data_IF_993548244413
#
_entry.id   IF_993548244413
#
_cell.length_a   1.000
_cell.length_b   1.000
_cell.length_c   1.000
_cell.angle_alpha   90.00
_cell.angle_beta   90.00
_cell.angle_gamma   90.00
#
_symmetry.space_group_name_H-M   'P 1'
#
loop_
_entity.id
_entity.type
_entity.pdbx_description
1 polymer ?
#
# COMPACT_ATOMS: atom_id res chain seq x y z
N UNK A 1 26.20 -28.96 -8.11
CA UNK A 1 25.39 -27.97 -8.49
C UNK A 1 23.86 -27.05 -7.78
N UNK A 2 24.32 -25.68 -6.98
CA UNK A 2 23.34 -25.36 -6.29
C UNK A 2 22.41 -25.58 -7.04
N UNK A 3 20.84 -25.98 -6.36
CA UNK A 3 19.52 -25.17 -6.76
C UNK A 3 19.50 -24.04 -6.48
N UNK A 4 19.07 -23.16 -7.70
CA UNK A 4 19.04 -21.63 -7.90
C UNK A 4 17.62 -21.59 -6.75
N UNK A 5 17.36 -20.08 -5.89
CA UNK A 5 16.75 -19.99 -4.92
C UNK A 5 15.37 -19.78 -6.24
N UNK A 6 14.27 -20.62 -5.61
CA UNK A 6 12.57 -20.44 -6.09
C UNK A 6 12.60 -18.98 -6.43
N UNK A 7 11.79 -18.38 -7.37
CA UNK A 7 11.34 -16.80 -7.61
C UNK A 7 9.73 -16.97 -6.79
N UNK A 8 9.72 -16.05 -5.54
CA UNK A 8 8.57 -15.97 -4.94
C UNK A 8 7.70 -15.10 -5.54
N UNK A 9 6.65 -15.76 -5.19
CA UNK A 9 5.44 -14.69 -6.07
C UNK A 9 4.24 -14.46 -5.18
N UNK A 10 4.26 -13.09 -4.51
CA UNK A 10 3.13 -12.69 -3.91
C UNK A 10 1.66 -12.77 -4.87
N UNK A 11 0.54 -13.26 -4.31
CA UNK A 11 -0.31 -13.41 -5.44
C UNK A 11 -1.45 -12.55 -4.16
N UNK A 12 -1.48 -11.28 -4.85
CA UNK A 12 -2.04 -10.24 -4.39
C UNK A 12 -3.57 -9.80 -5.04
N UNK A 13 -5.05 -10.36 -4.42
CA UNK A 13 -6.29 -10.02 -5.25
C UNK A 13 -7.37 -10.40 -3.87
N UNK A 14 -8.64 -9.79 -4.25
CA UNK A 14 -9.87 -9.96 -2.93
C UNK A 14 -9.34 -11.16 -2.31
N UNK A 15 -9.87 -11.44 -0.87
CA UNK A 15 -9.64 -12.94 -0.38
C UNK A 15 -10.90 -13.49 -0.93
N UNK A 16 -12.17 -13.36 -1.63
CA UNK A 16 -13.58 -13.80 -2.05
C UNK A 16 -13.44 -14.14 -3.32
N UNK A 17 -11.96 -14.48 -4.10
CA UNK A 17 -12.17 -15.01 -5.13
C UNK A 17 -11.27 -15.97 -5.69
N UNK A 18 -11.56 -17.36 -6.73
CA UNK A 18 -11.27 -18.68 -6.58
C UNK A 18 -10.21 -18.52 -7.55
N UNK A 19 -9.27 -17.41 -8.48
CA UNK A 19 -8.53 -17.37 -9.26
C UNK A 19 -6.99 -17.57 -9.15
N UNK A 20 -6.85 -17.68 -7.98
CA UNK A 20 -5.44 -18.38 -7.42
C UNK A 20 -5.30 -19.89 -7.22
N UNK A 21 -6.34 -20.36 -7.50
CA UNK A 21 -6.58 -22.14 -7.65
C UNK A 21 -5.76 -22.83 -8.50
N UNK A 22 -6.54 -21.69 -10.07
CA UNK A 22 -5.71 -22.58 -10.83
C UNK A 22 -4.15 -21.74 -11.62
N UNK A 23 -4.34 -20.69 -10.75
CA UNK A 23 -2.19 -20.08 -10.58
C UNK A 23 -1.68 -21.43 -10.06
N UNK A 24 -2.16 -21.76 -8.75
CA UNK A 24 -1.32 -22.78 -7.78
C UNK A 24 -1.48 -24.12 -8.44
N UNK A 25 -2.38 -24.30 -9.14
CA UNK A 25 -2.31 -25.47 -9.62
C UNK A 25 -1.46 -25.74 -11.16
N UNK A 26 -1.21 -24.43 -12.16
CA UNK A 26 -0.19 -24.28 -12.96
C UNK A 26 1.51 -24.55 -12.36
N UNK A 27 1.92 -23.99 -11.22
CA UNK A 27 2.73 -23.80 -10.83
C UNK A 27 3.21 -24.99 -9.67
N UNK A 28 2.62 -25.74 -9.29
CA UNK A 28 2.63 -26.81 -8.30
C UNK A 28 3.99 -27.93 -8.49
N UNK A 29 4.38 -28.21 -9.43
CA UNK A 29 5.15 -29.40 -9.40
C UNK A 29 6.42 -28.40 -10.49
N UNK A 30 6.55 -26.53 -10.10
CA UNK A 30 7.63 -25.98 -10.60
C UNK A 30 8.19 -25.30 -9.26
N UNK A 31 9.41 -26.22 -9.52
CA UNK A 31 10.24 -26.20 -8.25
C UNK A 31 10.88 -24.61 -8.71
N UNK A 32 10.97 -24.28 -9.43
CA UNK A 32 11.60 -22.73 -10.04
C UNK A 32 10.89 -21.47 -9.32
N UNK A 33 9.28 -21.52 -8.43
CA UNK A 33 8.66 -20.82 -8.04
C UNK A 33 8.21 -21.02 -7.18
N UNK A 34 7.59 -20.39 -5.92
CA UNK A 34 6.85 -20.45 -4.95
C UNK A 34 6.00 -19.58 -4.67
N UNK A 35 4.57 -19.61 -4.82
CA UNK A 35 3.68 -18.69 -4.20
C UNK A 35 3.33 -18.45 -3.30
N UNK A 36 3.09 -17.32 -2.82
CA UNK A 36 2.52 -17.13 -1.51
C UNK A 36 1.26 -15.91 -1.57
N UNK A 37 0.65 -15.74 -0.67
CA UNK A 37 -0.63 -14.78 -0.33
C UNK A 37 -1.43 -14.78 0.59
N UNK A 38 -2.60 -14.59 0.75
CA UNK A 38 -3.79 -14.44 1.42
C UNK A 38 -4.22 -16.22 1.55
N UNK A 39 -4.46 -16.22 2.07
CA UNK A 39 -5.43 -17.65 2.68
C UNK A 39 -6.71 -17.71 2.25
N UNK A 40 -7.24 -18.09 1.16
CA UNK A 40 -8.35 -18.45 0.69
C UNK A 40 -9.39 -19.11 1.48
N UNK A 41 -8.83 -19.69 2.82
CA UNK A 41 -9.84 -20.55 3.48
C UNK A 41 -10.79 -19.69 3.98
N UNK A 42 -12.07 -19.08 3.83
CA UNK A 42 -13.06 -18.61 4.56
C UNK A 42 -13.06 -19.11 6.17
N UNK A 43 -12.91 -20.40 6.51
CA UNK A 43 -12.86 -20.75 7.63
C UNK A 43 -12.33 -20.75 8.22
N UNK A 44 -11.20 -20.72 8.09
CA UNK A 44 -9.87 -19.70 8.93
C UNK A 44 -9.85 -18.42 9.01
N UNK A 45 -10.61 -17.48 8.25
CA UNK A 45 -10.57 -16.15 7.80
C UNK A 45 -11.73 -16.10 9.46
N UNK A 46 -12.68 -16.55 9.22
CA UNK A 46 -13.62 -16.60 9.89
C UNK A 46 -13.57 -16.98 11.80
N UNK A 47 -12.57 -17.87 11.54
CA UNK A 47 -12.74 -18.26 12.58
C UNK A 47 -11.17 -17.61 13.44
N UNK A 48 -10.83 -17.12 12.85
CA UNK A 48 -10.05 -15.90 13.53
C UNK A 48 -10.27 -14.69 13.71
N UNK A 49 -11.67 -14.32 13.95
CA UNK A 49 -12.68 -13.16 14.18
C UNK A 49 -13.68 -12.78 13.20
N UNK A 50 -14.25 -12.14 13.93
CA UNK A 50 -15.44 -11.53 13.11
C UNK A 50 -15.40 -10.88 11.67
N UNK A 51 -16.23 -11.03 11.08
CA UNK A 51 -16.01 -10.17 9.83
C UNK A 51 -16.21 -9.01 10.02
N UNK A 52 -15.04 -7.94 9.88
CA UNK A 52 -15.10 -6.77 10.12
C UNK A 52 -13.87 -5.80 11.15
N UNK A 53 -13.68 -7.21 12.10
CA UNK A 53 -12.27 -7.10 12.87
C UNK A 53 -11.16 -7.29 12.20
N UNK A 54 -10.40 -6.30 12.59
CA UNK A 54 -9.07 -6.18 11.19
C UNK A 54 -7.76 -6.35 12.72
N UNK A 55 -7.63 -7.98 12.00
CA UNK A 55 -6.81 -8.85 12.93
C UNK A 55 -5.55 -8.61 13.68
N UNK A 56 -5.38 -8.68 14.82
CA UNK A 56 -3.58 -8.51 15.13
C UNK A 56 -3.00 -9.22 14.38
N UNK A 57 -2.12 -8.90 13.81
CA UNK A 57 -0.94 -9.31 13.01
C UNK A 57 -0.96 -9.27 11.39
N UNK A 58 -2.44 -9.05 10.90
CA UNK A 58 -2.76 -8.38 9.65
C UNK A 58 -1.15 -7.96 8.82
N UNK A 59 -1.15 -6.64 9.38
CA UNK A 59 0.37 -5.85 8.68
C UNK A 59 1.52 -6.73 8.91
N UNK A 60 1.80 -7.53 10.18
CA UNK A 60 2.60 -7.79 10.23
C UNK A 60 3.10 -9.52 9.11
N UNK A 61 2.00 -10.12 8.72
CA UNK A 61 1.16 -11.54 8.05
C UNK A 61 1.91 -10.42 6.40
N UNK A 62 0.93 -9.40 5.77
CA UNK A 62 1.52 -9.01 4.79
C UNK A 62 2.80 -8.95 4.32
N UNK A 63 3.45 -7.93 5.70
CA UNK A 63 4.78 -7.26 5.22
C UNK A 63 5.57 -8.22 5.53
N UNK A 64 5.79 -9.71 5.76
CA UNK A 64 6.39 -10.87 6.00
C UNK A 64 6.49 -11.55 4.79
N UNK A 65 5.05 -11.49 4.44
CA UNK A 65 5.09 -12.40 3.28
C UNK A 65 5.70 -11.47 1.91
N UNK A 66 5.39 -10.71 1.60
CA UNK A 66 5.80 -9.63 0.47
C UNK A 66 7.52 -9.12 0.84
N UNK A 67 8.29 -9.04 2.29
CA UNK A 67 9.22 -8.81 2.36
C UNK A 67 10.54 -10.31 1.97
N UNK A 68 9.58 -11.49 1.58
CA UNK A 68 10.29 -12.36 1.33
C UNK A 68 9.90 -12.96 -0.34
N UNK A 69 8.78 -11.81 -1.26
CA UNK A 69 8.83 -12.25 -2.27
C UNK A 69 9.87 -11.46 -3.09
N UNK A 70 9.68 -11.92 -4.62
CA UNK A 70 10.40 -10.87 -5.73
C UNK A 70 9.61 -10.61 -6.75
N UNK A 71 8.25 -10.90 -6.31
CA UNK A 71 6.95 -10.30 -7.72
C UNK A 71 6.02 -10.31 -7.02
N UNK A 72 5.55 -8.96 -6.77
CA UNK A 72 3.60 -9.18 -6.06
C UNK A 72 3.26 -9.07 -8.04
N UNK A 73 2.12 -10.21 -7.66
CA UNK A 73 1.23 -10.16 -8.87
C UNK A 73 -0.20 -10.04 -8.46
N UNK A 74 -0.62 -8.45 -8.66
CA UNK A 74 -2.30 -8.20 -8.51
C UNK A 74 -2.93 -8.42 -9.36
N UNK A 75 -4.02 -8.78 -9.12
CA UNK A 75 -5.27 -9.19 -9.77
C UNK A 75 -6.83 -8.60 -9.19
N UNK A 76 -7.65 -7.71 -9.96
CA UNK A 76 -8.89 -7.38 -10.23
C UNK A 76 -9.50 -7.91 -11.06
N UNK A 77 -10.31 -9.24 -10.79
CA UNK A 77 -11.41 -9.68 -11.65
C UNK A 77 -12.69 -9.04 -11.81
N UNK A 78 -13.05 -8.09 -11.16
CA UNK A 78 -14.27 -7.04 -11.61
C UNK A 78 -14.27 -6.04 -10.58
N UNK A 79 -15.60 -5.06 -10.48
CA UNK A 79 -15.44 -4.16 -10.12
C UNK A 79 -16.37 -4.67 -8.74
N UNK A 80 -16.85 -5.38 -8.58
CA UNK A 80 -17.45 -6.23 -7.40
C UNK A 80 -16.54 -6.09 -6.18
N UNK A 81 -15.28 -6.29 -6.31
CA UNK A 81 -14.41 -6.46 -5.34
C UNK A 81 -13.75 -4.89 -4.94
N UNK A 82 -13.74 -5.08 -3.65
CA UNK A 82 -13.11 -3.31 -2.88
C UNK A 82 -11.87 -3.50 -3.28
N UNK A 83 -10.69 -4.01 -3.30
CA UNK A 83 -9.62 -4.28 -4.17
C UNK A 83 -8.66 -3.36 -3.34
N UNK A 84 -8.86 -2.74 -2.18
CA UNK A 84 -7.78 -1.52 -1.60
C UNK A 84 -6.72 -2.12 -0.72
N UNK A 85 -6.84 -3.66 -0.19
CA UNK A 85 -5.50 -4.29 -0.40
C UNK A 85 -4.38 -4.55 -1.32
N UNK A 86 -5.34 -4.43 -2.44
CA UNK A 86 -3.98 -4.32 -3.88
C UNK A 86 -3.31 -3.34 -3.89
N UNK A 87 -3.98 -2.07 -3.69
CA UNK A 87 -3.05 -1.06 -3.97
C UNK A 87 -2.18 -0.88 -2.71
N UNK A 88 -2.72 -1.38 -1.37
CA UNK A 88 -1.80 -1.12 -0.19
C UNK A 88 -0.56 -1.66 -0.44
N UNK A 89 -1.18 -3.20 -1.11
CA UNK A 89 0.72 -4.13 -1.41
C UNK A 89 0.92 -3.58 -2.45
N UNK A 90 0.67 -3.48 -3.16
CA UNK A 90 1.24 -2.36 -4.77
C UNK A 90 2.28 -1.44 -3.93
N UNK A 91 1.84 -0.42 -3.27
CA UNK A 91 2.53 0.52 -2.69
C UNK A 91 4.30 -0.35 -1.72
N UNK A 92 3.52 -1.11 -0.83
CA UNK A 92 4.49 -1.59 0.13
C UNK A 92 5.54 -2.51 -1.11
N UNK A 93 4.95 -3.17 -1.89
CA UNK A 93 6.17 -4.20 -3.08
C UNK A 93 6.75 -2.99 -3.83
N UNK A 94 6.42 -1.85 -3.98
CA UNK A 94 7.20 -1.01 -4.73
C UNK A 94 8.35 -0.33 -4.11
N UNK A 95 7.81 -0.09 -2.35
CA UNK A 95 8.76 0.63 -1.81
C UNK A 95 10.23 -0.09 -1.56
N UNK A 96 9.72 -1.34 -1.41
CA UNK A 96 11.01 -2.61 -1.00
C UNK A 96 11.36 -3.15 -2.65
N UNK A 97 10.97 -2.04 -3.47
CA UNK A 97 12.36 -2.63 -5.01
C UNK A 97 11.62 -4.01 -5.75
N UNK A 98 10.21 -4.37 -5.56
CA UNK A 98 9.74 -5.82 -5.90
C UNK A 98 9.12 -5.39 -7.52
N UNK A 99 9.57 -6.47 -7.89
CA UNK A 99 8.30 -6.52 -9.23
C UNK A 99 7.00 -6.40 -9.32
N UNK A 100 6.44 -5.54 -9.78
CA UNK A 100 4.89 -5.34 -9.89
C UNK A 100 4.17 -5.87 -11.09
N UNK A 101 3.30 -6.87 -11.17
CA UNK A 101 2.59 -6.96 -12.56
C UNK A 101 1.05 -6.80 -11.81
N UNK A 102 0.01 -5.95 -12.46
CA UNK A 102 -0.83 -5.70 -12.24
C UNK A 102 -1.97 -6.06 -13.43
N UNK A 103 -2.97 -6.33 -13.48
CA UNK A 103 -3.71 -7.18 -13.66
C UNK A 103 -5.29 -6.33 -13.93
N UNK A 104 -6.04 -5.57 -14.18
CA UNK A 104 -7.47 -5.00 -14.06
C UNK A 104 -8.01 -5.29 -15.24
N UNK A 105 -9.04 -6.84 -14.96
CA UNK A 105 -9.94 -7.19 -15.48
C UNK A 105 -11.26 -6.20 -15.41
N UNK A 106 -11.47 -4.96 -14.20
CA UNK A 106 -12.43 -4.76 -14.02
C UNK A 106 -12.36 -3.32 -14.83
N UNK A 107 -12.78 -2.98 -15.68
CA UNK A 107 -12.51 -1.94 -16.82
C UNK A 107 -13.24 -1.00 -16.37
N UNK A 108 -14.78 -1.13 -15.73
CA UNK A 108 -14.95 0.59 -14.62
C UNK A 108 -14.16 1.03 -13.96
N UNK A 109 -12.93 0.14 -13.79
CA UNK A 109 -12.30 0.86 -12.66
C UNK A 109 -11.11 1.33 -13.50
N UNK A 110 -10.51 1.19 -14.63
CA UNK A 110 -9.87 1.93 -15.43
C UNK A 110 -9.15 3.23 -14.95
N UNK A 111 -10.01 4.08 -15.01
CA UNK A 111 -9.58 5.85 -13.92
C UNK A 111 -9.04 5.74 -12.64
N UNK A 112 -10.13 4.79 -11.88
CA UNK A 112 -9.20 4.73 -10.62
C UNK A 112 -8.01 4.27 -10.01
N UNK A 113 -7.55 3.26 -11.09
CA UNK A 113 -6.73 2.66 -10.77
C UNK A 113 -5.58 3.01 -11.36
N UNK A 114 -5.54 4.09 -12.61
CA UNK A 114 -4.53 5.17 -12.90
C UNK A 114 -3.19 5.36 -11.98
N UNK A 115 -3.56 5.84 -10.73
CA UNK A 115 -2.81 5.98 -9.70
C UNK A 115 -1.68 5.16 -9.52
N UNK A 116 -1.93 3.26 -9.53
CA UNK A 116 -1.32 2.46 -9.51
C UNK A 116 -0.10 2.28 -10.31
N UNK A 117 -0.62 3.14 -11.35
CA UNK A 117 0.14 2.55 -13.15
C UNK A 117 1.40 2.93 -12.70
N UNK A 118 2.30 3.98 -12.08
CA UNK A 118 3.17 4.13 -11.77
C UNK A 118 4.18 3.18 -11.45
N UNK A 119 3.89 2.76 -10.18
CA UNK A 119 4.13 2.08 -8.65
C UNK A 119 4.13 0.72 -9.93
N UNK A 120 4.00 0.21 -10.85
CA UNK A 120 3.88 -0.94 -11.37
C UNK A 120 5.20 -1.01 -12.90
N UNK A 121 5.39 -2.49 -12.84
CA UNK A 121 6.34 -2.72 -14.13
C UNK A 121 5.85 -3.06 -15.34
N UNK A 122 4.36 -3.77 -15.24
CA UNK A 122 3.98 -4.20 -16.11
C UNK A 122 2.13 -4.13 -15.78
N UNK A 123 1.77 -3.85 -16.92
CA UNK A 123 -0.17 -3.63 -16.40
C UNK A 123 -0.66 -4.64 -17.75
N UNK A 124 -1.97 -5.39 -17.42
CA UNK A 124 -2.22 -5.82 -17.81
C UNK A 124 -3.92 -5.94 -18.19
N UNK A 125 -5.28 -6.18 -19.20
CA UNK A 125 -6.03 -6.04 -18.86
C UNK A 125 -7.12 -7.47 -18.74
N UNK A 126 -6.18 -8.56 -18.71
CA UNK A 126 -6.63 -10.17 -18.70
C UNK A 126 -5.59 -10.84 -17.93
N UNK A 127 -6.55 -11.79 -17.20
CA UNK A 127 -5.41 -12.80 -16.41
C UNK A 127 -4.01 -13.35 -17.06
N UNK A 128 -4.45 -13.78 -18.60
CA UNK A 128 -3.60 -15.03 -19.38
C UNK A 128 -2.76 -14.03 -19.58
N UNK A 129 -2.86 -12.45 -20.08
CA UNK A 129 -1.20 -12.00 -20.72
C UNK A 129 -0.64 -11.81 -19.16
N UNK A 130 -1.21 -11.48 -18.34
CA UNK A 130 -0.78 -11.18 -16.91
C UNK A 130 0.30 -12.51 -16.38
N UNK A 131 -0.49 -13.87 -17.12
CA UNK A 131 -0.04 -14.73 -16.37
C UNK A 131 1.33 -15.39 -17.42
N UNK A 132 1.04 -15.10 -18.98
CA UNK A 132 2.13 -15.25 -19.15
C UNK A 132 3.29 -14.35 -19.41
N UNK A 133 3.05 -13.53 -19.08
CA UNK A 133 4.45 -12.52 -18.97
C UNK A 133 4.92 -13.07 -17.08
N UNK A 134 4.19 -13.23 -16.08
CA UNK A 134 4.97 -14.41 -15.05
C UNK A 134 5.60 -15.42 -15.52
N UNK A 135 4.95 -16.04 -16.41
CA UNK A 135 6.24 -17.40 -17.01
C UNK A 135 6.79 -17.16 -17.75
N UNK A 136 7.38 -16.27 -18.02
CA UNK A 136 8.51 -15.48 -19.12
C UNK A 136 9.25 -15.52 -18.29
N UNK A 137 8.89 -14.73 -17.48
CA UNK A 137 10.17 -14.00 -16.18
C UNK A 137 10.57 -14.95 -15.20
N UNK A 138 9.63 -16.31 -15.18
CA UNK A 138 10.30 -17.30 -14.24
C UNK A 138 11.22 -17.86 -15.14
N UNK A 139 11.03 -18.00 -16.56
CA UNK A 139 11.67 -18.85 -17.54
C UNK A 139 12.82 -18.41 -18.05
N UNK A 140 13.02 -16.91 -17.87
CA UNK A 140 14.16 -16.06 -17.91
C UNK A 140 15.32 -16.72 -16.94
N UNK A 141 14.73 -17.15 -15.94
CA UNK A 141 16.29 -17.57 -15.34
C UNK A 141 16.98 -16.57 -14.65
N UNK A 142 16.98 -17.00 -12.92
CA UNK A 142 18.53 -16.79 -12.42
C UNK A 142 18.77 -15.26 -12.17
N UNK A 143 19.07 -14.21 -13.00
CA UNK A 143 19.72 -13.27 -12.90
C UNK A 143 19.02 -12.44 -13.04
N UNK A 144 17.36 -12.64 -12.76
CA UNK A 144 16.55 -11.30 -13.02
C UNK A 144 16.24 -11.43 -11.14
N UNK A 145 16.38 -12.17 -10.21
CA UNK A 145 16.20 -12.57 -9.17
C UNK A 145 17.66 -11.75 -8.24
N UNK A 146 19.17 -11.87 -8.68
CA UNK A 146 19.81 -11.28 -8.00
C UNK A 146 19.97 -9.13 -8.17
N UNK A 147 18.97 -9.18 -8.81
CA UNK A 147 18.31 -7.16 -8.71
C UNK A 147 17.42 -6.71 -8.09
N UNK A 148 16.87 -7.92 -6.96
CA UNK A 148 15.45 -7.41 -5.94
C UNK A 148 16.95 -6.48 -5.28
N UNK A 149 16.31 -5.13 -4.89
CA UNK A 149 17.05 -4.71 -3.77
C UNK A 149 16.78 -4.73 -2.63
N UNK A 150 17.81 -4.63 -1.83
CA UNK A 150 17.99 -5.48 -0.56
C UNK A 150 16.40 -4.09 -0.18
N UNK A 151 15.74 -4.31 1.43
CA UNK A 151 14.71 -3.34 1.65
C UNK A 151 15.34 -2.18 2.08
N UNK A 152 15.03 -0.58 2.15
CA UNK A 152 15.46 0.20 2.46
C UNK A 152 15.83 -0.10 4.21
N UNK A 153 17.19 0.61 3.62
CA UNK A 153 18.56 0.38 4.83
C UNK A 153 17.56 1.16 6.03
N UNK A 154 16.84 0.55 6.94
CA UNK A 154 16.08 1.27 8.19
C UNK A 154 17.47 1.97 9.37
N UNK A 155 18.45 2.46 9.07
CA UNK A 155 19.47 2.76 9.11
C UNK A 155 19.51 4.20 9.50
N UNK A 156 18.75 4.43 8.23
CA UNK A 156 18.59 6.02 7.60
C UNK A 156 17.34 6.51 8.01
N UNK A 157 16.88 6.33 9.46
CA UNK A 157 15.64 6.89 9.92
C UNK A 157 16.21 7.44 11.08
N UNK A 158 17.44 7.78 10.93
CA UNK A 158 17.64 8.99 12.25
C UNK A 158 17.21 10.24 12.43
N UNK A 159 16.58 9.95 13.61
CA UNK A 159 15.47 11.53 13.57
C UNK A 159 17.14 12.98 13.42
N UNK A 160 16.16 13.76 12.16
CA UNK A 160 17.09 14.63 12.47
C UNK A 160 17.70 15.50 13.95
N UNK A 161 18.27 15.85 14.30
CA UNK A 161 18.78 16.88 15.66
C UNK A 161 19.09 17.93 14.64
N UNK A 162 17.96 18.91 14.94
CA UNK A 162 18.44 20.33 14.56
C UNK A 162 16.55 21.17 13.98
N UNK A 163 16.97 21.98 13.38
CA UNK A 163 15.81 23.01 13.24
C UNK A 163 15.22 22.78 11.94
N UNK A 164 14.90 21.17 11.65
CA UNK A 164 14.48 20.74 10.55
C UNK A 164 13.35 21.03 10.18
N UNK A 165 13.01 21.25 8.79
CA UNK A 165 11.38 21.39 8.19
C UNK A 165 11.08 20.27 8.36
N UNK A 166 9.32 19.75 8.55
CA UNK A 166 9.20 18.87 8.11
C UNK A 166 8.32 18.64 7.10
N UNK A 167 8.74 17.66 6.33
CA UNK A 167 8.14 17.23 4.99
C UNK A 167 6.58 16.79 5.44
N UNK A 168 5.33 17.12 5.08
CA UNK A 168 4.49 16.23 5.19
C UNK A 168 3.52 16.23 4.14
N UNK A 169 3.51 15.10 3.89
CA UNK A 169 3.06 14.51 2.38
C UNK A 169 1.25 14.18 2.23
N UNK A 170 0.79 15.59 1.41
CA UNK A 170 -0.63 14.85 1.62
C UNK A 170 -1.38 13.38 0.66
N UNK A 171 -1.87 12.92 1.08
CA UNK A 171 -2.21 11.60 0.22
C UNK A 171 -4.27 11.45 1.04
N UNK A 172 -5.05 11.33 -0.51
CA UNK A 172 -6.15 11.54 0.11
C UNK A 172 -7.55 12.09 -0.77
N UNK A 173 -8.50 12.28 -0.95
CA UNK A 173 -9.88 13.01 -1.24
C UNK A 173 -9.17 14.13 -2.85
N UNK A 174 -9.83 14.11 -3.61
CA UNK A 174 -9.25 14.99 -4.77
C UNK A 174 -10.33 16.73 -4.26
N UNK A 175 -11.56 16.52 -3.20
CA UNK A 175 -11.46 17.70 -2.40
C UNK A 175 -10.35 18.53 -1.86
N UNK A 176 -10.01 19.45 -2.68
CA UNK A 176 -9.09 20.22 -2.06
C UNK A 176 -9.24 21.13 -0.75
N UNK A 177 -10.72 21.59 -0.36
CA UNK A 177 -10.87 22.28 1.05
C UNK A 177 -9.98 21.14 2.25
N UNK A 178 -10.22 20.03 1.72
CA UNK A 178 -9.39 20.12 3.10
C UNK A 178 -7.67 19.66 3.41
N UNK A 179 -7.11 20.13 2.15
CA UNK A 179 -5.92 20.45 1.55
C UNK A 179 -5.92 21.69 1.87
N UNK A 180 -6.85 22.49 1.93
CA UNK A 180 -6.56 23.92 2.07
C UNK A 180 -6.92 24.93 3.37
N UNK A 181 -7.80 23.59 4.10
CA UNK A 181 -7.62 23.77 5.61
C UNK A 181 -6.48 23.44 6.50
N UNK A 182 -5.69 22.33 5.87
CA UNK A 182 -4.26 21.78 6.63
C UNK A 182 -3.40 23.20 6.55
N UNK A 183 -3.49 23.73 5.17
CA UNK A 183 -2.23 24.94 4.50
C UNK A 183 -3.11 26.03 5.29
N UNK A 184 -3.96 26.22 5.34
CA UNK A 184 -4.33 27.62 6.41
C UNK A 184 -3.95 27.79 7.48
N UNK A 185 -4.37 26.31 8.50
CA UNK A 185 -3.66 25.93 9.77
C UNK A 185 -2.08 26.51 10.05
N UNK A 186 -1.26 25.76 9.14
CA UNK A 186 -0.04 26.47 9.33
C UNK A 186 0.72 26.87 8.35
N UNK A 187 0.12 28.27 7.99
CA UNK A 187 0.45 29.36 6.93
C UNK A 187 1.35 30.00 7.80
N UNK A 188 1.72 30.03 8.93
CA UNK A 188 2.36 30.93 9.34
C UNK A 188 3.43 30.38 10.53
N UNK A 189 3.54 29.00 10.09
CA UNK A 189 4.27 27.94 10.62
C UNK A 189 5.53 27.35 9.56
N UNK A 190 6.88 27.89 10.14
CA UNK A 190 7.70 27.54 8.68
C UNK A 190 8.37 25.91 8.98
N UNK A 191 8.37 25.66 10.25
CA UNK A 191 8.67 24.34 10.12
C UNK A 191 8.32 23.18 9.92
N UNK A 192 7.52 23.08 9.03
CA UNK A 192 6.32 22.45 8.09
C UNK A 192 5.94 22.92 6.81
N UNK A 193 6.18 21.74 6.31
CA UNK A 193 6.17 21.77 4.68
C UNK A 193 4.80 21.15 3.60
N UNK A 194 4.29 21.36 3.49
CA UNK A 194 3.11 20.17 2.86
C UNK A 194 3.45 20.18 1.47
N UNK A 195 3.57 18.87 1.07
CA UNK A 195 3.66 18.62 -0.52
C UNK A 195 2.21 17.32 -0.63
N UNK A 196 1.63 18.25 -1.54
CA UNK A 196 0.51 17.41 -2.25
C UNK A 196 0.46 17.22 -3.58
N UNK A 197 1.61 16.65 -4.02
CA UNK A 197 2.00 16.50 -5.51
C UNK A 197 3.04 15.29 -6.01
N UNK A 198 3.99 15.22 -7.00
CA UNK A 198 4.84 14.10 -7.45
C UNK A 198 5.16 12.63 -7.21
N UNK A 199 3.99 12.03 -6.30
CA UNK A 199 3.48 10.58 -6.15
C UNK A 199 4.44 10.45 -5.40
N UNK A 200 4.92 8.88 -5.88
CA UNK A 200 5.87 8.11 -4.49
C UNK A 200 6.81 8.96 -4.15
N UNK A 201 7.61 9.42 -5.60
CA UNK A 201 8.91 9.89 -5.32
C UNK A 201 8.98 11.17 -3.91
N UNK A 202 8.15 12.08 -4.20
CA UNK A 202 8.20 12.75 -3.13
C UNK A 202 7.25 12.44 -1.68
N UNK A 203 6.66 11.38 -2.00
CA UNK A 203 6.65 11.05 -0.42
C UNK A 203 7.41 9.70 -0.08
N UNK A 204 8.29 9.52 -0.76
CA UNK A 204 9.97 8.83 -0.58
C UNK A 204 10.65 10.07 0.15
N UNK A 205 10.50 11.33 -0.32
CA UNK A 205 11.76 12.41 0.54
C UNK A 205 10.86 12.76 1.33
N UNK A 206 9.50 12.47 1.87
CA UNK A 206 8.66 13.27 2.87
C UNK A 206 8.86 12.84 4.26
N UNK A 207 9.05 12.99 5.48
CA UNK A 207 8.97 12.83 6.79
C UNK A 207 7.66 12.09 7.33
N UNK A 208 6.50 12.10 7.25
CA UNK A 208 5.65 12.07 7.13
C UNK A 208 4.20 12.10 6.20
N UNK A 209 3.49 11.09 6.15
CA UNK A 209 2.02 11.29 5.77
C UNK A 209 1.05 11.53 6.29
N UNK A 210 0.73 12.13 5.98
CA UNK A 210 -1.07 12.77 6.42
C UNK A 210 -1.93 12.75 5.23
N UNK A 211 -3.08 11.11 5.56
CA UNK A 211 -3.96 10.45 4.52
C UNK A 211 -5.37 11.16 5.04
N UNK A 212 -5.67 11.79 4.28
CA UNK A 212 -7.36 11.94 4.38
C UNK A 212 -8.36 11.49 3.66
N UNK A 213 -9.76 11.12 4.14
CA UNK A 213 -10.70 10.59 3.83
C UNK A 213 -11.65 11.56 3.63
N UNK A 214 -12.30 12.43 2.81
CA UNK A 214 -13.63 13.02 3.35
C UNK A 214 -14.92 12.08 2.89
N UNK A 215 -15.93 12.67 3.43
CA UNK A 215 -17.12 11.90 3.59
C UNK A 215 -17.79 11.82 1.76
N UNK A 216 -17.41 11.89 0.86
CA UNK A 216 -18.16 11.95 -0.41
C UNK A 216 -17.78 11.27 -1.38
N UNK A 217 -16.37 10.35 -1.47
CA UNK A 217 -15.67 10.18 -1.88
C UNK A 217 -15.79 8.66 -1.99
N UNK A 218 -15.80 8.00 -3.60
CA UNK A 218 -15.18 7.02 -4.13
C UNK A 218 -14.17 5.78 -3.34
N UNK A 219 -13.57 5.21 -4.37
CA UNK A 219 -12.22 4.17 -3.72
C UNK A 219 -11.26 4.88 -3.69
N UNK A 220 -10.75 5.58 -3.04
CA UNK A 220 -9.12 6.10 -3.01
C UNK A 220 -8.07 5.36 -3.08
N UNK A 221 -8.33 4.37 -3.78
CA UNK A 221 -6.79 4.05 -4.30
C UNK A 221 -5.26 4.58 -4.10
N UNK A 222 -5.24 6.08 -4.48
CA UNK A 222 -4.02 6.77 -4.02
C UNK A 222 -3.86 6.53 -2.95
N UNK A 223 -4.60 6.92 -1.69
CA UNK A 223 -4.81 6.80 -0.57
C UNK A 223 -4.17 5.52 0.16
N UNK A 224 -4.66 4.37 -0.74
CA UNK A 224 -4.22 3.03 0.13
C UNK A 224 -2.62 2.43 -0.79
N UNK A 225 -2.52 3.21 -1.86
CA UNK A 225 -0.71 2.70 -2.28
C UNK A 225 -0.26 3.62 -1.56
N UNK A 226 -0.51 4.86 -1.26
CA UNK A 226 0.50 5.77 -0.31
C UNK A 226 0.83 5.58 1.31
N UNK A 227 -0.51 5.12 1.77
CA UNK A 227 -0.35 4.17 2.94
C UNK A 227 0.67 3.07 3.29
N UNK A 228 0.69 2.14 2.21
CA UNK A 228 1.15 1.08 1.87
C UNK A 228 3.07 1.29 1.86
N UNK A 229 3.07 2.16 0.80
CA UNK A 229 4.45 2.64 0.48
C UNK A 229 5.13 3.10 1.48
N UNK A 230 4.17 4.13 2.59
CA UNK A 230 4.79 4.90 3.52
C UNK A 230 5.05 4.11 4.54
N UNK A 231 4.48 3.15 5.14
CA UNK A 231 4.61 1.78 6.23
C UNK A 231 5.78 0.81 5.66
N UNK A 232 6.14 0.72 4.13
CA UNK A 232 7.04 -0.01 3.81
C UNK A 232 8.18 0.93 4.22
N UNK A 233 8.29 1.99 4.07
CA UNK A 233 9.52 2.67 4.22
C UNK A 233 9.62 3.59 5.75
N UNK A 234 8.75 2.50 6.75
CA UNK A 234 8.49 2.83 8.00
C UNK A 234 8.15 4.40 8.58
N UNK A 235 7.90 5.47 7.40
CA UNK A 235 7.21 6.88 7.82
C UNK A 235 5.74 6.51 8.83
N UNK A 236 5.73 7.66 9.95
CA UNK A 236 4.65 8.15 10.34
C UNK A 236 3.39 8.41 9.42
N UNK A 237 2.37 7.39 9.66
CA UNK A 237 1.24 7.99 9.38
C UNK A 237 0.14 7.99 10.11
N UNK A 238 -0.16 9.05 9.86
CA UNK A 238 -1.81 9.55 10.31
C UNK A 238 -2.98 9.66 9.06
N UNK A 239 -3.60 8.89 9.41
CA UNK A 239 -5.17 8.34 8.73
C UNK A 239 -5.75 8.45 9.14
N UNK A 240 -6.89 10.18 8.50
CA UNK A 240 -8.20 10.62 9.12
C UNK A 240 -9.41 10.19 7.97
N UNK A 241 -10.46 9.56 8.59
CA UNK A 241 -11.16 8.97 7.61
C UNK A 241 -12.91 9.38 7.94
N UNK A 242 -12.77 10.47 7.76
CA UNK A 242 -14.16 11.28 8.20
C UNK A 242 -15.48 10.18 7.17
N UNK A 243 -15.00 9.63 6.56
CA UNK A 243 -16.52 9.18 5.36
C UNK A 243 -16.72 7.72 5.70
N UNK A 244 -18.50 8.06 6.01
CA UNK A 244 -19.11 6.72 6.63
C UNK A 244 -18.87 5.58 5.42
N UNK A 245 -19.00 6.13 3.94
CA UNK A 245 -18.99 4.80 2.62
C UNK A 245 -17.61 4.59 2.89
N UNK A 246 -17.93 3.27 2.64
CA UNK A 246 -16.52 2.26 2.67
C UNK A 246 -15.81 1.94 4.03
N UNK A 247 -16.18 2.42 5.06
CA UNK A 247 -15.50 2.49 6.26
C UNK A 247 -15.07 1.51 6.33
N UNK A 248 -15.84 -0.03 6.55
CA UNK A 248 -15.38 -0.96 6.80
C UNK A 248 -14.12 -1.79 5.62
N UNK A 249 -14.09 -1.16 4.52
CA UNK A 249 -12.78 -1.61 3.61
C UNK A 249 -11.30 -0.50 4.25
N UNK A 250 -11.64 0.67 4.88
CA UNK A 250 -10.94 0.84 5.13
C UNK A 250 -9.90 0.87 6.62
N UNK A 251 -10.76 0.08 7.40
CA UNK A 251 -10.73 -1.31 8.81
C UNK A 251 -9.21 -1.74 8.44
N UNK A 252 -8.67 -1.87 6.85
CA UNK A 252 -7.63 -2.80 6.55
C UNK A 252 -6.11 -2.02 6.33
N UNK A 253 -6.59 -0.42 6.40
CA UNK A 253 -5.59 0.02 6.29
C UNK A 253 -5.23 0.73 8.48
N UNK A 254 -6.18 0.82 9.16
CA UNK A 254 -5.86 0.79 10.36
C UNK A 254 -4.60 0.38 10.84
N UNK A 255 -3.85 -1.15 10.82
CA UNK A 255 -2.76 -1.47 11.32
C UNK A 255 -1.67 -0.86 10.75
N UNK A 256 -1.84 -0.05 9.50
CA UNK A 256 -0.66 0.42 9.32
C UNK A 256 -0.66 1.67 9.21
N UNK A 257 -1.93 2.69 10.08
CA UNK A 257 -1.13 3.96 10.64
C UNK A 257 -0.82 3.63 11.88
N UNK A 258 -0.22 5.10 11.91
CA UNK A 258 0.44 5.54 13.94
C UNK A 258 -0.71 6.22 14.21
N UNK A 259 -1.22 6.87 13.95
CA UNK A 259 -2.56 7.67 13.92
C UNK A 259 -3.72 7.86 13.38
N UNK A 260 -4.90 7.18 13.89
CA UNK A 260 -6.53 6.65 13.24
C UNK A 260 -7.40 8.17 13.47
N UNK A 261 -8.08 8.80 12.82
CA UNK A 261 -8.65 9.85 13.25
C UNK A 261 -10.16 9.52 12.01
N UNK A 262 -10.86 10.08 12.93
CA UNK A 262 -12.69 10.15 12.28
C UNK A 262 -12.66 11.59 12.16
N UNK A 263 -11.97 12.34 12.41
CA UNK A 263 -12.43 13.77 11.91
C UNK A 263 -11.06 14.45 11.65
N UNK A 264 -10.53 15.35 10.73
CA UNK A 264 -9.60 16.28 10.21
C UNK A 264 -8.63 16.70 11.90
N UNK A 265 -10.10 17.55 12.09
CA UNK A 265 -8.83 18.40 13.64
C UNK A 265 -8.20 17.07 14.49
N UNK A 266 -8.88 16.51 15.23
CA UNK A 266 -8.05 15.02 15.73
C UNK A 266 -6.50 14.80 15.55
N UNK A 267 -6.57 14.31 14.01
CA UNK A 267 -5.63 14.00 12.90
C UNK A 267 -4.50 15.03 12.95
N UNK A 268 -4.83 16.91 12.98
CA UNK A 268 -3.66 17.50 12.99
C UNK A 268 -3.81 17.77 14.43
N UNK A 269 -4.40 17.83 15.44
CA UNK A 269 -3.53 18.04 17.15
C UNK A 269 -2.60 17.07 16.66
N UNK A 270 -2.77 15.44 16.30
CA UNK A 270 -1.52 14.40 16.15
C UNK A 270 -0.45 15.10 15.41
N UNK A 271 -0.24 15.57 14.56
CA UNK A 271 0.26 16.00 13.76
C UNK A 271 1.04 17.19 13.95
N UNK A 272 0.20 18.07 15.22
CA UNK A 272 1.36 19.36 15.65
C UNK A 272 2.24 18.35 16.81
N UNK A 273 1.93 17.71 17.51
CA UNK A 273 2.75 16.65 18.59
C UNK A 273 3.64 15.87 17.83
N UNK A 274 3.23 15.47 16.73
CA UNK A 274 4.55 14.96 15.83
C UNK A 274 5.15 15.59 15.46
N UNK A 275 5.16 17.25 14.99
CA UNK A 275 6.07 17.82 14.84
C UNK A 275 6.47 18.83 15.68
N UNK A 276 6.07 18.25 17.12
CA UNK A 276 6.63 19.64 18.38
C UNK A 276 6.38 20.71 18.15
N UNK A 277 5.12 21.33 18.09
CA UNK A 277 4.66 22.15 17.87
C UNK A 277 3.28 22.63 19.30
N UNK A 278 4.25 22.28 20.84
CA UNK A 278 2.97 22.60 21.74
C UNK A 278 2.43 23.09 22.18
N UNK A 279 3.00 24.94 21.48
CA UNK A 279 1.96 25.84 21.71
C UNK A 279 0.82 25.31 21.53
N UNK A 280 0.39 24.76 20.37
CA UNK A 280 -1.23 24.26 20.03
C UNK A 280 -1.28 23.27 20.76
N UNK A 281 -1.08 22.42 21.47
CA UNK A 281 -1.16 21.38 22.18
C UNK A 281 -2.17 21.71 23.43
N UNK A 282 -2.01 23.13 23.81
CA UNK A 282 -3.01 23.84 24.93
C UNK A 282 -3.98 24.82 24.81
#
# INVERSE_FOLDING_TARGET
MSKANPCVVYLSSSAHSDWREPVRAKYQNDDRVTLVGPCENHGLSDAMGAPGDVKPGHKLRIMQMLSKSHVLFGYIPTDQYRSFNIMLEIGIARAWGRRVFFVNAARSLDDEVKCALPAVDDSFDNLQDGLDRLHQLIGANGNVLSNVAAGPDLQQLVNPTGDVKHRVYLSGSSDSAWVESVRARYREDDQVEFIAEGGLDALADSDILLACRTSAEGRLFNLCLAVGYASALCKPIIFVNEGDHYSHAYDYIKPFADGYFTRLDDGLRYLDYAVGIEERLR
#
